data_IF_717341171576
#
_entry.id   IF_717341171576
#
_cell.length_a   1.000
_cell.length_b   1.000
_cell.length_c   1.000
_cell.angle_alpha   90.00
_cell.angle_beta   90.00
_cell.angle_gamma   90.00
#
_symmetry.space_group_name_H-M   'P 1'
#
loop_
_entity.id
_entity.type
_entity.pdbx_description
1 polymer ?
#
# COMPACT_ATOMS: atom_id res chain seq x y z
N UNK A 1 10.53 3.51 27.57
CA UNK A 1 11.15 2.83 26.46
C UNK A 1 10.56 1.25 25.00
N UNK A 2 9.68 0.94 26.19
CA UNK A 2 9.63 -0.55 25.76
C UNK A 2 8.07 -0.54 25.31
N UNK A 3 7.10 0.63 25.43
CA UNK A 3 5.85 0.40 24.50
C UNK A 3 5.87 1.03 22.86
N UNK A 4 6.80 1.73 22.98
CA UNK A 4 6.67 2.18 21.37
C UNK A 4 7.52 1.42 20.53
N UNK A 5 7.99 0.22 20.65
CA UNK A 5 7.89 -1.04 19.60
C UNK A 5 7.05 -1.93 19.14
N UNK A 6 5.94 -2.07 19.72
CA UNK A 6 4.61 -3.06 19.59
C UNK A 6 4.00 -2.05 18.47
N UNK A 7 3.79 -0.95 18.92
CA UNK A 7 3.32 0.18 17.80
C UNK A 7 3.91 0.49 16.37
N UNK A 8 5.09 0.50 16.40
CA UNK A 8 5.68 0.25 15.45
C UNK A 8 5.76 -0.65 14.63
N UNK A 9 6.20 -1.61 15.11
CA UNK A 9 5.61 -2.96 14.73
C UNK A 9 4.41 -2.91 13.93
N UNK A 10 3.20 -3.01 14.49
CA UNK A 10 2.14 -3.20 14.40
C UNK A 10 2.05 -2.39 12.69
N UNK A 11 2.86 -1.19 13.16
CA UNK A 11 2.52 -0.18 11.65
C UNK A 11 3.03 -0.90 10.62
N UNK A 12 4.24 -1.41 10.88
CA UNK A 12 5.25 -2.01 9.53
C UNK A 12 4.61 -3.40 9.42
N UNK A 13 3.85 -4.42 10.06
CA UNK A 13 3.02 -5.32 9.65
C UNK A 13 2.08 -5.20 8.99
N UNK A 14 1.22 -3.73 9.40
CA UNK A 14 0.00 -3.34 8.79
C UNK A 14 0.22 -2.94 7.11
N UNK A 15 1.24 -1.92 7.01
CA UNK A 15 1.81 -1.76 5.71
C UNK A 15 2.16 -2.58 4.78
N UNK A 16 2.73 -3.91 5.45
CA UNK A 16 3.33 -4.53 4.73
C UNK A 16 1.77 -5.51 4.61
N UNK A 17 0.64 -5.98 5.02
CA UNK A 17 -0.61 -6.25 4.63
C UNK A 17 -1.35 -5.54 3.58
N UNK A 18 -1.31 -4.09 3.29
CA UNK A 18 -1.66 -3.42 2.30
C UNK A 18 -0.49 -3.09 0.96
N UNK A 19 0.64 -3.84 1.27
CA UNK A 19 1.58 -3.74 0.37
C UNK A 19 1.02 -4.83 -0.53
N UNK A 20 0.88 -6.06 -0.15
CA UNK A 20 0.65 -7.32 -0.84
C UNK A 20 -0.63 -6.73 -2.07
N UNK A 21 -1.81 -5.95 -1.66
CA UNK A 21 -2.56 -6.38 -2.45
C UNK A 21 -1.97 -5.17 -3.75
N UNK A 22 -1.29 -4.12 -3.54
CA UNK A 22 -0.63 -3.58 -4.69
C UNK A 22 0.56 -4.39 -5.79
N UNK A 23 1.11 -4.94 -4.37
CA UNK A 23 2.05 -5.76 -5.70
C UNK A 23 1.68 -7.02 -6.03
N UNK A 24 0.43 -7.78 -5.66
CA UNK A 24 -0.58 -8.61 -6.07
C UNK A 24 -1.20 -8.19 -7.78
N UNK A 25 -1.37 -7.02 -7.56
CA UNK A 25 -1.91 -6.33 -8.89
C UNK A 25 -0.71 -6.53 -9.62
N UNK A 26 0.23 -5.58 -9.86
CA UNK A 26 1.54 -5.59 -10.60
C UNK A 26 1.23 -6.58 -11.13
N UNK A 27 1.49 -7.78 -10.22
CA UNK A 27 2.30 -8.90 -11.31
C UNK A 27 1.55 -9.39 -11.57
N UNK A 28 -0.11 -9.57 -11.43
CA UNK A 28 -0.90 -10.26 -12.49
C UNK A 28 -1.51 -9.34 -13.40
N UNK A 29 -1.72 -8.41 -13.46
CA UNK A 29 -2.20 -7.30 -14.30
C UNK A 29 -1.39 -6.75 -15.07
N UNK A 30 0.21 -6.26 -14.45
CA UNK A 30 0.96 -5.65 -15.56
C UNK A 30 2.11 -6.75 -16.04
N UNK A 31 2.27 -7.66 -15.07
CA UNK A 31 3.47 -8.79 -15.50
C UNK A 31 2.74 -10.16 -16.25
N UNK A 32 1.38 -10.10 -16.19
CA UNK A 32 1.06 -11.55 -16.77
C UNK A 32 1.14 -12.64 -15.86
N UNK A 33 1.83 -12.61 -14.51
CA UNK A 33 2.17 -13.57 -14.12
C UNK A 33 1.14 -13.87 -12.72
N UNK A 34 0.57 -15.41 -12.68
CA UNK A 34 0.49 -16.04 -11.46
C UNK A 34 -0.66 -15.57 -11.60
N UNK A 35 -1.99 -14.75 -12.74
CA UNK A 35 -3.27 -14.95 -12.77
C UNK A 35 -4.13 -16.09 -12.82
N UNK A 36 -3.84 -17.04 -12.34
CA UNK A 36 -4.94 -18.22 -12.01
C UNK A 36 -4.41 -18.57 -10.43
N UNK A 37 -3.20 -17.72 -10.19
CA UNK A 37 -3.02 -18.61 -8.60
C UNK A 37 -3.34 -17.47 -7.70
N UNK A 38 -3.56 -16.31 -7.90
CA UNK A 38 -3.53 -15.46 -7.02
C UNK A 38 -4.81 -14.67 -6.96
N UNK A 39 -5.50 -14.60 -5.76
CA UNK A 39 -6.98 -14.34 -5.76
C UNK A 39 -7.94 -13.28 -6.41
N UNK A 40 -8.52 -13.46 -7.89
CA UNK A 40 -9.11 -12.78 -8.82
C UNK A 40 -10.56 -12.30 -8.45
N UNK A 41 -10.79 -11.22 -9.02
CA UNK A 41 -12.67 -11.31 -9.04
C UNK A 41 -12.65 -9.63 -8.56
N UNK A 42 -14.17 -9.08 -9.02
CA UNK A 42 -14.59 -7.92 -8.96
C UNK A 42 -14.41 -7.31 -7.21
N UNK A 43 -15.00 -8.33 -6.27
CA UNK A 43 -14.68 -7.78 -4.80
C UNK A 43 -13.15 -7.88 -4.50
N UNK A 44 -12.13 -8.47 -5.06
CA UNK A 44 -10.79 -9.00 -4.32
C UNK A 44 -9.96 -6.92 -5.28
N UNK A 45 -10.06 -7.40 -6.38
CA UNK A 45 -9.83 -5.79 -7.08
C UNK A 45 -10.25 -4.52 -6.19
N UNK A 46 -11.56 -4.96 -5.85
CA UNK A 46 -12.51 -3.27 -5.43
C UNK A 46 -11.43 -3.31 -3.53
N UNK A 47 -11.16 -4.40 -3.04
CA UNK A 47 -10.27 -4.11 -2.12
C UNK A 47 -8.80 -3.76 -2.67
N UNK A 48 -7.75 -4.32 -3.31
CA UNK A 48 -6.97 -3.51 -3.90
C UNK A 48 -6.93 -2.29 -3.92
N UNK A 49 -7.98 -2.08 -4.82
CA UNK A 49 -8.13 -0.26 -5.45
C UNK A 49 -8.38 0.53 -4.74
N UNK A 50 -9.59 0.36 -3.67
CA UNK A 50 -9.68 1.57 -2.80
C UNK A 50 -9.22 1.13 -0.98
N UNK A 51 -8.93 0.59 -0.81
CA UNK A 51 -8.32 0.42 0.35
C UNK A 51 -6.94 0.25 0.49
N UNK A 52 -6.08 -0.38 -0.20
CA UNK A 52 -4.73 -0.37 -0.19
C UNK A 52 -3.98 0.97 -0.18
N UNK A 53 -4.26 1.78 -1.49
CA UNK A 53 -3.34 3.14 -1.41
C UNK A 53 -3.54 4.31 -0.48
N UNK A 54 -4.89 4.18 0.13
CA UNK A 54 -5.33 5.23 1.13
C UNK A 54 -4.63 4.63 2.31
N UNK A 55 -4.59 3.70 2.63
CA UNK A 55 -4.54 3.02 3.95
C UNK A 55 -2.70 2.97 4.13
N UNK A 56 -2.13 2.84 3.11
CA UNK A 56 -0.41 2.92 3.02
C UNK A 56 0.02 4.35 3.02
N UNK A 57 -1.08 5.37 2.47
CA UNK A 57 -0.82 6.97 2.71
C UNK A 57 -0.76 7.20 4.27
N UNK A 58 -1.74 6.62 4.80
CA UNK A 58 -2.03 7.44 6.32
C UNK A 58 -1.08 6.29 7.11
N UNK A 59 -0.85 5.68 6.85
CA UNK A 59 0.43 4.91 7.59
C UNK A 59 1.80 5.30 7.21
N UNK A 60 2.36 5.57 6.18
CA UNK A 60 3.37 6.36 5.77
C UNK A 60 3.41 7.50 6.53
N UNK A 61 2.48 9.08 6.23
CA UNK A 61 1.93 9.67 7.28
C UNK A 61 2.46 9.54 8.41
N UNK A 62 2.05 8.67 9.10
CA UNK A 62 1.83 7.82 11.07
C UNK A 62 3.17 7.44 11.14
N UNK A 63 4.17 7.15 10.46
CA UNK A 63 5.22 6.54 10.20
C UNK A 63 5.88 8.29 10.17
N UNK A 64 6.14 9.09 9.69
CA UNK A 64 6.77 10.39 9.51
C UNK A 64 6.32 11.42 10.21
N UNK A 65 5.41 11.20 10.80
CA UNK A 65 4.73 12.30 11.59
C UNK A 65 5.02 12.14 12.97
N UNK A 66 4.56 10.59 13.52
CA UNK A 66 4.53 10.37 14.81
C UNK A 66 5.50 9.86 15.28
N UNK A 67 6.35 8.83 14.51
CA UNK A 67 6.96 8.21 14.89
C UNK A 67 8.39 9.03 14.23
N UNK A 68 8.85 10.07 14.09
CA UNK A 68 10.04 10.85 13.33
C UNK A 68 11.85 10.83 14.13
N UNK A 69 11.64 10.48 15.48
CA UNK A 69 12.52 10.59 16.52
C UNK A 69 12.96 9.69 16.06
N UNK A 70 13.19 8.57 15.14
CA UNK A 70 13.89 7.37 14.65
C UNK A 70 13.83 7.50 12.54
N UNK A 71 15.06 8.28 12.50
CA UNK A 71 15.16 8.53 10.98
C UNK A 71 14.83 7.61 9.85
N UNK A 72 14.84 5.79 10.46
CA UNK A 72 15.05 5.05 9.30
C UNK A 72 13.08 5.05 9.11
N UNK A 73 12.37 5.20 10.48
CA UNK A 73 10.72 5.65 10.33
C UNK A 73 10.53 6.57 9.38
N UNK A 74 11.29 8.15 9.07
CA UNK A 74 11.13 8.99 8.56
C UNK A 74 11.24 8.72 7.30
N UNK A 75 12.40 7.84 6.52
CA UNK A 75 12.43 7.83 5.68
C UNK A 75 11.74 6.46 4.79
N UNK A 76 11.26 5.53 5.57
CA UNK A 76 10.36 4.62 5.19
C UNK A 76 8.86 4.99 5.28
N UNK A 77 8.55 5.80 6.21
CA UNK A 77 7.38 6.99 6.29
C UNK A 77 6.95 7.05 4.49
N UNK A 78 7.83 8.06 4.32
CA UNK A 78 8.16 8.74 3.13
C UNK A 78 7.67 8.03 1.67
N UNK A 79 8.74 6.76 1.58
CA UNK A 79 8.53 5.62 0.93
C UNK A 79 7.51 4.98 0.66
N UNK A 80 6.49 4.25 1.59
CA UNK A 80 5.33 4.68 1.91
C UNK A 80 4.27 4.72 1.35
N UNK A 81 4.15 6.23 1.76
CA UNK A 81 3.24 7.43 1.22
C UNK A 81 3.69 7.49 -0.08
N UNK A 82 4.53 7.74 -0.57
CA UNK A 82 4.75 7.77 -2.03
C UNK A 82 4.58 6.36 -2.95
N UNK A 83 4.84 5.26 -2.39
CA UNK A 83 3.85 4.22 -2.86
C UNK A 83 2.79 3.91 -3.24
N UNK A 84 1.87 4.56 -1.78
CA UNK A 84 0.34 4.43 -1.93
C UNK A 84 -0.20 6.01 -2.64
N UNK A 85 0.55 6.77 -3.10
CA UNK A 85 0.20 8.02 -3.99
C UNK A 85 0.58 7.46 -5.44
N UNK A 86 1.76 6.90 -5.93
CA UNK A 86 1.70 6.40 -7.21
C UNK A 86 0.45 5.42 -7.39
N UNK A 87 0.68 4.32 -6.51
CA UNK A 87 -0.80 3.21 -6.56
C UNK A 87 -2.17 4.15 -6.95
N UNK A 88 -2.41 4.71 -6.20
CA UNK A 88 -4.02 5.60 -6.45
C UNK A 88 -3.46 6.23 -7.76
N UNK A 89 -2.26 6.93 -8.25
CA UNK A 89 -2.46 7.57 -9.27
C UNK A 89 -2.79 6.04 -10.24
N UNK A 90 -2.29 5.41 -10.83
CA UNK A 90 -2.10 4.34 -11.53
C UNK A 90 -3.71 3.52 -11.49
N UNK A 91 -4.65 3.59 -10.09
CA UNK A 91 -5.84 3.06 -10.12
C UNK A 91 -6.89 4.15 -11.37
N UNK A 92 -7.09 5.52 -10.41
CA UNK A 92 -7.08 6.64 -11.39
C UNK A 92 -7.59 6.88 -13.13
N UNK A 93 -5.67 6.12 -13.36
CA UNK A 93 -5.46 6.31 -14.74
C UNK A 93 -6.56 5.01 -15.57
N UNK A 94 -6.58 4.09 -14.79
CA UNK A 94 -7.10 2.85 -15.25
C UNK A 94 -8.34 3.04 -15.03
N UNK A 95 -9.28 3.94 -14.52
CA UNK A 95 -10.68 3.50 -14.08
C UNK A 95 -10.88 4.63 -15.65
N UNK A 96 -10.08 6.21 -15.74
CA UNK A 96 -10.45 6.95 -16.70
C UNK A 96 -10.60 5.87 -18.14
N UNK A 97 -9.22 5.08 -18.25
CA UNK A 97 -9.06 4.92 -19.69
C UNK A 97 -10.51 3.35 -19.85
N UNK A 98 -10.96 2.79 -18.65
CA UNK A 98 -11.96 2.28 -18.75
C UNK A 98 -13.46 2.93 -19.13
N UNK A 99 -13.04 4.24 -19.09
CA UNK A 99 -14.52 5.11 -19.02
C UNK A 99 -14.32 6.19 -20.19
N UNK A 100 -13.29 6.05 -21.34
CA UNK A 100 -13.24 6.78 -22.13
C UNK A 100 -13.49 5.87 -23.91
#
# INVERSE_FOLDING_TARGET
MKNVNYKIAFIYASSLLFLYPVIAHIVMYRMGYLVDKLPHGQFWSFIQICFSGPSLIILGLLLYFRYYQIKANKFLGVAIALIGVYWLYVLISDIVQEAA
#
